data_IF_079946525711
#
_entry.id   IF_079946525711
#
_cell.length_a   1.000
_cell.length_b   1.000
_cell.length_c   1.000
_cell.angle_alpha   90.00
_cell.angle_beta   90.00
_cell.angle_gamma   90.00
#
_symmetry.space_group_name_H-M   'P 1'
#
loop_
_entity.id
_entity.type
_entity.pdbx_description
1 polymer ?
#
# COMPACT_ATOMS: atom_id res chain seq x y z
N UNK A 1 -11.89 27.75 -48.95
CA UNK A 1 -12.07 26.40 -49.27
C UNK A 1 -13.35 25.40 -48.06
N UNK A 2 -14.38 25.84 -48.52
CA UNK A 2 -15.21 25.50 -47.53
C UNK A 2 -15.27 23.44 -47.67
N UNK A 3 -15.06 23.07 -46.55
CA UNK A 3 -15.44 21.61 -46.32
C UNK A 3 -16.63 20.91 -47.06
N UNK A 4 -17.33 21.66 -47.32
CA UNK A 4 -18.92 21.34 -48.03
C UNK A 4 -18.62 21.06 -49.04
N UNK A 5 -17.54 20.60 -50.25
CA UNK A 5 -18.17 20.48 -51.50
C UNK A 5 -17.58 19.30 -52.57
N UNK A 6 -17.67 17.94 -51.75
CA UNK A 6 -17.55 16.58 -51.99
C UNK A 6 -18.28 15.77 -51.35
N UNK A 7 -19.00 14.60 -51.96
CA UNK A 7 -19.62 13.49 -51.65
C UNK A 7 -17.93 12.79 -51.60
N UNK A 8 -17.58 12.36 -50.15
CA UNK A 8 -16.32 11.76 -49.99
C UNK A 8 -15.14 12.46 -50.00
N UNK A 9 -15.45 13.73 -49.07
CA UNK A 9 -14.57 14.55 -48.41
C UNK A 9 -13.96 13.91 -47.60
N UNK A 10 -12.14 13.60 -47.04
CA UNK A 10 -11.72 12.73 -46.60
C UNK A 10 -12.23 13.05 -44.73
N UNK A 11 -13.35 13.71 -44.70
CA UNK A 11 -14.00 14.04 -43.32
C UNK A 11 -14.93 13.42 -42.68
N UNK A 12 -15.70 12.73 -44.34
CA UNK A 12 -16.48 11.79 -44.57
C UNK A 12 -16.04 10.23 -44.63
N UNK A 13 -15.22 10.19 -45.25
CA UNK A 13 -14.35 8.95 -45.51
C UNK A 13 -13.83 8.75 -43.82
N UNK A 14 -13.65 9.58 -43.24
CA UNK A 14 -12.56 8.81 -42.06
C UNK A 14 -13.68 9.29 -40.66
N UNK A 15 -14.89 9.64 -40.92
CA UNK A 15 -16.04 9.37 -39.98
C UNK A 15 -16.60 7.99 -40.12
N UNK A 16 -16.81 7.72 -41.77
CA UNK A 16 -17.50 6.52 -42.22
C UNK A 16 -16.42 4.94 -41.46
N UNK A 17 -15.00 5.51 -42.06
CA UNK A 17 -14.21 4.54 -41.36
C UNK A 17 -14.53 4.08 -39.91
N UNK A 18 -14.37 5.31 -38.96
CA UNK A 18 -14.41 5.30 -37.61
C UNK A 18 -15.24 4.54 -37.03
N UNK A 19 -17.00 4.47 -37.84
CA UNK A 19 -18.03 4.40 -37.30
C UNK A 19 -18.52 2.58 -37.88
N UNK A 20 -17.86 2.36 -39.05
CA UNK A 20 -17.95 1.16 -39.63
C UNK A 20 -17.28 0.28 -39.52
N UNK A 21 -15.69 0.65 -39.28
CA UNK A 21 -14.63 -0.41 -39.38
C UNK A 21 -14.26 -0.31 -37.60
N UNK A 22 -13.69 0.86 -37.13
CA UNK A 22 -13.00 1.23 -36.12
C UNK A 22 -14.31 0.68 -34.96
N UNK A 23 -15.07 0.77 -34.49
CA UNK A 23 -16.04 1.07 -33.59
C UNK A 23 -16.83 -0.40 -33.86
N UNK A 24 -16.45 -1.45 -34.79
CA UNK A 24 -17.39 -2.71 -34.73
C UNK A 24 -17.16 -3.55 -33.79
N UNK A 25 -15.67 -2.85 -33.35
CA UNK A 25 -15.49 -4.15 -32.10
C UNK A 25 -14.44 -3.21 -30.86
N UNK A 26 -14.85 -3.73 -29.59
CA UNK A 26 -14.36 -3.63 -28.29
C UNK A 26 -12.67 -2.85 -28.48
N UNK A 27 -12.36 -3.38 -28.98
CA UNK A 27 -10.19 -2.93 -29.09
C UNK A 27 -10.43 -2.06 -29.74
N UNK A 28 -11.13 -1.96 -30.95
CA UNK A 28 -11.03 -0.96 -32.16
C UNK A 28 -11.19 0.61 -31.77
N UNK A 29 -12.40 0.17 -30.71
CA UNK A 29 -13.02 1.24 -30.22
C UNK A 29 -12.33 1.63 -29.12
N UNK A 30 -11.71 0.81 -27.85
CA UNK A 30 -10.58 1.76 -27.27
C UNK A 30 -9.49 2.53 -28.18
N UNK A 31 -9.04 1.41 -29.25
CA UNK A 31 -7.71 2.06 -29.55
C UNK A 31 -8.14 3.68 -30.33
N UNK A 32 -9.79 3.97 -31.12
CA UNK A 32 -9.27 4.95 -31.11
C UNK A 32 -9.71 6.29 -30.00
N UNK A 33 -10.81 5.65 -29.08
CA UNK A 33 -10.25 6.52 -27.97
C UNK A 33 -9.48 6.67 -27.08
N UNK A 34 -7.86 5.92 -27.42
CA UNK A 34 -6.75 6.77 -26.65
C UNK A 34 -5.95 7.73 -27.29
N UNK A 35 -6.21 6.63 -29.44
CA UNK A 35 -5.81 8.07 -29.98
C UNK A 35 -6.38 9.36 -29.90
N UNK A 36 -7.71 9.79 -29.25
CA UNK A 36 -8.39 10.70 -28.93
C UNK A 36 -7.52 11.54 -27.93
N UNK A 37 -6.71 10.61 -27.11
CA UNK A 37 -6.12 11.46 -25.59
C UNK A 37 -5.02 12.75 -26.25
N UNK A 38 -4.50 12.35 -27.32
CA UNK A 38 -3.53 13.03 -27.57
C UNK A 38 -4.30 14.77 -28.32
N UNK A 39 -5.18 14.07 -28.47
CA UNK A 39 -5.59 15.43 -29.47
C UNK A 39 -7.44 15.73 -28.57
N UNK A 40 -7.69 16.03 -27.54
CA UNK A 40 -8.69 16.53 -26.46
C UNK A 40 -9.48 17.24 -27.20
N UNK A 41 -8.35 18.82 -27.79
CA UNK A 41 -8.96 20.04 -27.75
C UNK A 41 -9.64 20.03 -29.36
N UNK A 42 -10.01 19.15 -29.74
CA UNK A 42 -10.03 18.78 -31.80
C UNK A 42 -11.29 17.83 -31.47
N UNK A 43 -10.95 16.84 -30.71
CA UNK A 43 -11.68 15.74 -30.69
C UNK A 43 -13.07 15.82 -29.77
N UNK A 44 -13.26 16.40 -28.86
CA UNK A 44 -14.04 17.27 -28.09
C UNK A 44 -15.10 18.00 -28.83
N UNK A 45 -15.13 18.66 -30.20
CA UNK A 45 -15.86 19.20 -31.00
C UNK A 45 -16.56 18.53 -32.08
N UNK A 46 -15.73 17.04 -32.05
CA UNK A 46 -16.12 16.31 -32.94
C UNK A 46 -17.49 15.08 -32.80
N UNK A 47 -17.63 15.26 -31.22
CA UNK A 47 -18.52 14.18 -30.45
C UNK A 47 -18.11 12.72 -30.53
N UNK A 48 -16.53 12.49 -30.62
CA UNK A 48 -16.24 11.10 -31.09
C UNK A 48 -15.66 10.39 -30.48
N UNK A 49 -15.52 11.31 -29.24
CA UNK A 49 -14.96 11.01 -27.81
C UNK A 49 -16.58 10.12 -26.96
N UNK A 50 -17.75 10.84 -27.12
CA UNK A 50 -18.91 10.30 -26.58
C UNK A 50 -19.23 8.93 -27.19
N UNK A 51 -19.40 9.19 -28.89
CA UNK A 51 -19.80 8.04 -29.48
C UNK A 51 -18.41 6.84 -28.98
N UNK A 52 -17.58 6.93 -28.97
CA UNK A 52 -16.67 5.77 -29.12
C UNK A 52 -16.97 5.34 -27.15
N UNK A 53 -17.52 5.87 -25.90
CA UNK A 53 -17.68 5.98 -24.86
C UNK A 53 -19.14 5.05 -24.88
N UNK A 54 -20.33 5.37 -25.70
CA UNK A 54 -21.43 4.60 -25.68
C UNK A 54 -21.00 3.20 -26.57
N UNK A 55 -20.09 3.49 -27.49
CA UNK A 55 -20.22 2.04 -28.26
C UNK A 55 -19.60 0.90 -27.49
N UNK A 56 -18.23 1.72 -26.52
CA UNK A 56 -17.55 0.63 -25.68
C UNK A 56 -18.54 0.44 -24.87
N UNK A 57 -19.17 1.10 -23.52
CA UNK A 57 -20.25 0.85 -22.88
C UNK A 57 -21.13 -0.20 -23.41
N UNK A 58 -21.56 -0.27 -24.03
CA UNK A 58 -22.79 -1.27 -24.91
C UNK A 58 -22.05 -2.31 -25.11
N UNK A 59 -20.84 -2.52 -25.87
CA UNK A 59 -19.87 -3.96 -25.89
C UNK A 59 -19.92 -4.41 -24.67
N UNK A 60 -19.27 -3.74 -24.14
CA UNK A 60 -18.66 -4.53 -22.55
C UNK A 60 -19.81 -4.76 -22.11
N UNK A 61 -21.16 -4.13 -22.05
CA UNK A 61 -22.36 -5.09 -21.47
C UNK A 61 -22.73 -6.21 -22.25
N UNK A 62 -22.77 -6.35 -23.47
CA UNK A 62 -23.18 -7.75 -24.60
C UNK A 62 -21.71 -7.91 -23.91
N UNK A 63 -20.49 -8.17 -23.68
CA UNK A 63 -19.54 -9.18 -23.47
C UNK A 63 -19.81 -9.88 -22.20
N UNK A 64 -20.32 -9.02 -20.79
CA UNK A 64 -20.23 -9.47 -20.11
C UNK A 64 -21.79 -10.13 -19.99
N UNK A 65 -22.82 -10.31 -20.48
CA UNK A 65 -23.89 -10.40 -20.32
C UNK A 65 -23.63 -12.31 -21.31
N UNK A 66 -22.98 -11.98 -22.42
CA UNK A 66 -22.93 -12.93 -23.49
C UNK A 66 -21.20 -13.16 -24.07
N UNK A 67 -20.63 -13.72 -22.80
CA UNK A 67 -19.08 -13.72 -22.92
C UNK A 67 -18.76 -14.72 -24.10
N UNK A 68 -18.17 -13.82 -25.32
CA UNK A 68 -17.86 -14.52 -26.32
C UNK A 68 -15.99 -14.97 -26.34
N UNK A 69 -15.61 -14.22 -25.31
CA UNK A 69 -14.11 -14.63 -24.99
C UNK A 69 -13.68 -15.13 -23.94
N UNK A 70 -12.78 -15.89 -23.94
CA UNK A 70 -11.98 -16.84 -22.28
C UNK A 70 -10.93 -16.11 -22.06
N UNK A 71 -10.22 -15.74 -20.81
CA UNK A 71 -11.21 -15.85 -19.42
C UNK A 71 -12.76 -14.79 -19.54
N UNK A 72 -14.50 -15.11 -19.00
CA UNK A 72 -15.23 -14.15 -19.53
C UNK A 72 -14.98 -12.98 -19.08
N UNK A 73 -14.12 -12.71 -18.40
CA UNK A 73 -13.56 -11.00 -18.00
C UNK A 73 -13.02 -10.31 -18.62
N UNK A 74 -12.18 -11.02 -20.17
CA UNK A 74 -11.31 -10.14 -20.95
C UNK A 74 -11.52 -9.30 -21.27
N UNK A 75 -12.84 -8.81 -21.60
CA UNK A 75 -13.60 -7.09 -21.92
C UNK A 75 -12.90 -6.13 -20.70
N UNK A 76 -12.83 -6.77 -19.01
CA UNK A 76 -12.84 -5.65 -18.51
C UNK A 76 -11.02 -5.34 -18.33
N UNK A 77 -10.35 -6.36 -19.05
CA UNK A 77 -8.96 -6.58 -18.94
C UNK A 77 -8.65 -5.54 -20.06
N UNK A 78 -9.49 -5.37 -21.46
CA UNK A 78 -9.33 -3.82 -22.43
C UNK A 78 -9.62 -2.48 -21.77
N UNK A 79 -10.92 -2.74 -21.26
CA UNK A 79 -11.37 -1.69 -20.41
C UNK A 79 -10.05 -0.69 -19.66
N UNK A 80 -9.20 -1.65 -19.38
CA UNK A 80 -8.37 -1.78 -17.77
C UNK A 80 -7.23 -0.56 -18.52
N UNK A 81 -7.25 -0.92 -19.33
CA UNK A 81 -5.75 -0.39 -20.30
C UNK A 81 -6.41 1.15 -20.97
N UNK A 82 -7.43 1.36 -20.36
CA UNK A 82 -7.52 3.08 -20.72
C UNK A 82 -7.19 4.28 -19.68
N UNK A 83 -7.36 5.75 -20.07
CA UNK A 83 -6.77 6.59 -18.95
C UNK A 83 -8.21 6.85 -17.70
N UNK A 84 -8.03 7.26 -16.69
CA UNK A 84 -8.89 7.09 -15.48
C UNK A 84 -10.32 7.76 -15.85
N UNK A 85 -10.02 9.16 -16.48
CA UNK A 85 -11.10 9.84 -17.07
C UNK A 85 -12.11 9.62 -17.70
N UNK A 86 -11.80 8.57 -18.96
CA UNK A 86 -12.46 7.93 -19.47
C UNK A 86 -13.12 6.49 -19.26
N UNK A 87 -12.46 6.13 -18.33
CA UNK A 87 -13.13 4.70 -17.37
C UNK A 87 -14.22 5.04 -16.47
N UNK A 88 -13.96 6.33 -15.68
CA UNK A 88 -14.98 6.60 -15.55
C UNK A 88 -16.49 7.21 -16.15
N UNK A 89 -16.03 7.82 -16.86
CA UNK A 89 -17.49 7.97 -17.94
C UNK A 89 -18.08 6.69 -18.78
N UNK A 90 -16.81 6.11 -18.93
CA UNK A 90 -17.42 4.10 -19.88
C UNK A 90 -18.40 3.59 -18.44
N UNK A 91 -17.95 3.52 -16.88
CA UNK A 91 -18.44 3.11 -16.09
C UNK A 91 -20.13 3.79 -15.70
N UNK A 92 -20.38 4.85 -16.15
CA UNK A 92 -21.20 5.59 -16.10
C UNK A 92 -22.18 5.90 -16.91
N UNK A 93 -21.45 5.32 -18.32
CA UNK A 93 -22.55 4.89 -19.18
C UNK A 93 -22.93 3.28 -19.35
N UNK A 94 -22.03 2.74 -18.51
CA UNK A 94 -22.40 0.97 -18.58
C UNK A 94 -23.79 1.15 -17.21
N UNK A 95 -23.58 2.27 -16.05
CA UNK A 95 -24.69 2.17 -15.35
C UNK A 95 -26.11 2.87 -16.13
N UNK A 96 -25.85 4.07 -17.17
CA UNK A 96 -27.05 4.30 -17.47
C UNK A 96 -28.29 3.05 -18.18
N UNK A 97 -27.33 2.28 -18.87
CA UNK A 97 -27.48 1.30 -19.82
C UNK A 97 -28.63 0.06 -18.83
N UNK A 98 -28.06 0.34 -17.30
CA UNK A 98 -28.67 -1.09 -16.75
C UNK A 98 -27.80 -2.02 -16.48
N UNK A 99 -26.40 -2.15 -16.60
CA UNK A 99 -25.32 -2.93 -16.33
C UNK A 99 -25.55 -3.33 -14.93
N UNK A 100 -25.56 -4.94 -14.75
CA UNK A 100 -25.57 -5.59 -13.26
C UNK A 100 -24.20 -4.91 -12.39
N UNK A 101 -24.78 -5.19 -11.19
CA UNK A 101 -23.42 -4.53 -10.16
C UNK A 101 -22.19 -5.08 -9.90
N UNK A 102 -22.42 -6.57 -10.42
CA UNK A 102 -21.42 -7.42 -10.22
C UNK A 102 -20.45 -7.07 -11.29
N UNK A 103 -20.92 -6.57 -12.68
CA UNK A 103 -20.40 -6.63 -13.74
C UNK A 103 -19.25 -5.43 -13.95
N UNK A 104 -20.18 -4.11 -12.92
CA UNK A 104 -19.44 -3.22 -12.82
C UNK A 104 -18.07 -3.35 -11.74
N UNK A 105 -18.44 -3.99 -10.78
CA UNK A 105 -17.30 -4.34 -9.90
C UNK A 105 -16.26 -5.18 -10.18
N UNK A 106 -16.59 -6.11 -11.56
CA UNK A 106 -15.48 -6.79 -12.21
C UNK A 106 -14.83 -5.74 -13.32
N UNK A 107 -15.24 -4.73 -13.11
CA UNK A 107 -14.63 -3.82 -14.52
C UNK A 107 -13.87 -3.32 -13.43
N UNK A 108 -14.22 -2.09 -12.28
CA UNK A 108 -13.31 -1.84 -11.18
C UNK A 108 -12.39 -2.81 -10.98
N UNK A 109 -12.73 -3.83 -10.22
CA UNK A 109 -11.64 -4.70 -9.59
C UNK A 109 -10.12 -5.29 -10.70
N UNK A 110 -10.74 -5.22 -11.89
CA UNK A 110 -9.53 -5.64 -12.92
C UNK A 110 -8.76 -3.99 -12.97
N UNK A 111 -9.23 -3.03 -13.35
CA UNK A 111 -8.66 -1.79 -13.30
C UNK A 111 -8.11 -1.41 -12.76
N UNK A 112 -8.70 -1.70 -10.74
CA UNK A 112 -7.10 -1.38 -9.56
C UNK A 112 -6.49 -1.94 -9.76
N UNK A 113 -6.55 -4.02 -10.16
CA UNK A 113 -5.55 -4.60 -10.06
C UNK A 113 -4.08 -4.15 -11.17
N UNK A 114 -4.56 -3.46 -12.64
CA UNK A 114 -4.02 -2.99 -13.91
C UNK A 114 -2.86 -1.80 -13.01
N UNK A 115 -4.03 -0.87 -12.48
CA UNK A 115 -3.42 0.29 -12.37
C UNK A 115 -2.89 0.51 -11.09
N UNK A 116 -2.87 -0.62 -10.83
CA UNK A 116 -1.85 -0.27 -8.36
C UNK A 116 -1.39 -1.60 -8.88
N UNK A 117 -0.56 -2.71 -9.22
CA UNK A 117 0.20 -3.93 -9.30
C UNK A 117 0.74 -3.84 -7.95
N UNK A 118 1.63 -2.87 -7.91
CA UNK A 118 2.75 -2.85 -6.74
C UNK A 118 2.13 -2.86 -5.04
N UNK A 119 0.85 -2.20 -4.83
CA UNK A 119 0.56 -1.97 -3.84
C UNK A 119 -0.87 -3.01 -3.36
N UNK A 120 -0.88 -4.03 -3.52
CA UNK A 120 -2.31 -4.97 -3.69
C UNK A 120 -2.18 -6.32 -3.92
N UNK A 121 -1.25 -6.53 -4.04
CA UNK A 121 -1.67 -8.09 -4.29
C UNK A 121 -0.45 -9.12 -4.26
N UNK A 122 0.78 -8.58 -3.94
CA UNK A 122 1.97 -9.14 -3.65
C UNK A 122 2.50 -9.85 -2.68
N UNK A 123 2.32 -11.09 -1.99
CA UNK A 123 2.91 -11.47 -0.97
C UNK A 123 4.38 -12.37 -1.65
N UNK A 124 4.31 -12.76 -3.01
CA UNK A 124 4.87 -13.90 -3.19
C UNK A 124 5.82 -13.41 -4.68
N UNK A 125 5.98 -12.01 -5.36
CA UNK A 125 7.35 -12.16 -5.98
C UNK A 125 7.98 -10.93 -5.53
N UNK A 126 9.08 -11.73 -5.24
CA UNK A 126 10.42 -11.18 -5.10
C UNK A 126 10.89 -10.73 -6.50
N UNK A 127 11.54 -9.77 -6.73
CA UNK A 127 12.25 -9.61 -7.74
C UNK A 127 11.74 -8.60 -8.88
N UNK A 128 11.11 -7.99 -8.87
CA UNK A 128 11.59 -6.76 -10.19
C UNK A 128 11.75 -5.72 -9.67
N UNK A 129 13.22 -4.83 -9.74
CA UNK A 129 14.25 -3.90 -8.92
C UNK A 129 13.45 -3.06 -9.78
N UNK A 130 12.44 -2.32 -9.18
CA UNK A 130 12.16 -0.81 -9.92
C UNK A 130 13.28 0.51 -9.78
N UNK A 131 14.28 1.05 -10.48
CA UNK A 131 15.42 1.77 -10.28
C UNK A 131 14.44 2.82 -9.91
N UNK A 132 15.51 3.34 -8.66
CA UNK A 132 15.38 4.61 -7.90
C UNK A 132 15.26 5.48 -8.49
N UNK A 133 14.06 6.50 -8.88
CA UNK A 133 14.49 7.36 -10.35
C UNK A 133 13.17 8.77 -9.67
N UNK A 134 13.77 9.52 -9.55
CA UNK A 134 13.61 11.24 -8.42
C UNK A 134 12.09 11.53 -9.13
N UNK A 135 11.33 10.52 -9.42
CA UNK A 135 9.43 10.86 -9.71
C UNK A 135 8.92 10.61 -8.64
N UNK A 136 9.11 9.87 -7.69
CA UNK A 136 7.92 9.07 -6.63
C UNK A 136 6.91 9.83 -5.89
N UNK A 137 6.95 11.29 -5.44
CA UNK A 137 5.65 12.13 -5.60
C UNK A 137 4.87 12.08 -6.89
N UNK A 138 5.00 12.10 -7.74
CA UNK A 138 4.58 12.26 -8.77
C UNK A 138 3.58 11.34 -9.04
N UNK A 139 4.26 10.18 -9.26
CA UNK A 139 3.63 8.63 -9.33
C UNK A 139 2.64 8.53 -8.02
N UNK A 140 2.60 9.11 -7.04
CA UNK A 140 2.20 8.98 -5.87
C UNK A 140 0.70 9.88 -5.94
N UNK A 141 0.73 10.98 -6.76
CA UNK A 141 0.00 11.88 -7.00
C UNK A 141 -1.06 10.84 -8.06
N UNK A 142 -0.11 10.64 -9.52
CA UNK A 142 -1.13 9.56 -10.28
C UNK A 142 -2.11 9.16 -9.41
N UNK A 143 -1.41 7.88 -8.58
CA UNK A 143 -1.91 6.80 -7.95
C UNK A 143 -3.25 7.39 -6.78
N UNK A 144 -3.13 8.14 -6.31
CA UNK A 144 -3.91 9.09 -5.40
C UNK A 144 -4.99 9.92 -6.31
N UNK A 145 -4.65 9.84 -7.11
CA UNK A 145 -5.97 10.90 -8.10
C UNK A 145 -6.87 9.40 -8.84
N UNK A 146 -6.40 8.35 -9.22
CA UNK A 146 -6.77 7.22 -9.94
C UNK A 146 -7.64 6.17 -8.72
N UNK A 147 -7.52 6.28 -7.19
CA UNK A 147 -8.26 6.02 -6.25
C UNK A 147 -9.17 6.92 -5.89
N UNK A 148 -9.11 8.24 -6.05
CA UNK A 148 -10.17 9.06 -5.83
C UNK A 148 -11.35 8.47 -7.30
N UNK A 149 -10.96 8.40 -7.90
CA UNK A 149 -11.86 8.64 -9.23
C UNK A 149 -12.29 7.32 -9.00
N UNK A 150 -11.87 6.04 -8.36
CA UNK A 150 -12.13 4.91 -8.30
C UNK A 150 -13.36 4.58 -6.79
N UNK A 151 -12.83 5.37 -6.00
CA UNK A 151 -13.74 5.65 -5.04
C UNK A 151 -15.18 6.48 -5.35
N UNK A 152 -15.14 7.83 -6.16
CA UNK A 152 -16.35 8.03 -7.00
C UNK A 152 -17.29 7.30 -7.45
N UNK A 153 -16.29 6.26 -8.41
CA UNK A 153 -17.28 5.54 -9.14
C UNK A 153 -17.77 4.34 -8.67
N UNK A 154 -17.91 4.14 -6.97
CA UNK A 154 -17.53 2.83 -6.06
C UNK A 154 -19.45 2.75 -6.31
N UNK A 155 -20.09 1.93 -6.26
CA UNK A 155 -21.25 2.16 -5.73
C UNK A 155 -21.55 1.83 -4.70
N UNK A 156 -22.50 2.82 -4.14
CA UNK A 156 -23.18 2.64 -2.92
C UNK A 156 -23.54 2.33 -2.41
N UNK A 157 -23.74 1.75 -0.89
CA UNK A 157 -23.88 0.55 -0.19
C UNK A 157 -25.83 0.26 -0.55
N UNK A 158 -25.62 -0.62 -1.76
CA UNK A 158 -26.61 -1.75 -2.18
C UNK A 158 -26.91 -2.84 -1.20
N UNK A 159 -27.99 -3.00 -0.85
CA UNK A 159 -28.28 -3.98 0.69
C UNK A 159 -27.68 -5.58 0.30
N UNK A 160 -26.73 -5.66 -1.08
CA UNK A 160 -25.62 -6.56 -1.40
C UNK A 160 -24.39 -6.40 -1.40
N UNK A 161 -23.64 -7.02 -0.84
CA UNK A 161 -22.25 -6.63 -0.96
C UNK A 161 -21.66 -7.12 -2.29
N UNK A 162 -21.05 -6.54 -2.91
CA UNK A 162 -21.07 -6.52 -4.66
C UNK A 162 -19.36 -6.78 -4.80
N UNK A 163 -18.76 -6.16 -3.27
CA UNK A 163 -17.11 -6.83 -3.79
C UNK A 163 -16.89 -7.56 -2.53
N UNK A 164 -15.97 -7.89 -2.74
CA UNK A 164 -15.46 -9.28 -1.59
C UNK A 164 -14.56 -8.23 -0.66
N UNK A 165 -14.62 -8.64 0.80
CA UNK A 165 -14.05 -8.28 2.19
C UNK A 165 -13.00 -7.69 1.44
N UNK A 166 -11.80 -8.69 1.27
CA UNK A 166 -10.55 -8.87 0.92
C UNK A 166 -10.12 -7.72 -0.23
N UNK A 167 -10.98 -7.34 -1.12
CA UNK A 167 -10.59 -6.26 -1.96
C UNK A 167 -11.08 -4.96 -1.40
N UNK A 168 -11.97 -5.40 -0.73
CA UNK A 168 -12.05 -3.69 -0.04
C UNK A 168 -10.82 -3.12 0.71
N UNK A 169 -10.52 -4.39 1.84
CA UNK A 169 -9.23 -4.69 2.64
C UNK A 169 -8.19 -3.78 2.22
N UNK A 170 -7.76 -4.53 0.91
CA UNK A 170 -6.20 -4.18 -0.43
C UNK A 170 -6.69 -2.17 -0.60
N UNK A 171 -8.11 -2.01 -0.74
CA UNK A 171 -8.60 -0.78 -0.89
C UNK A 171 -7.97 -0.07 -0.34
N UNK A 172 -8.57 -0.24 1.31
CA UNK A 172 -7.95 0.91 2.24
C UNK A 172 -6.89 0.96 2.31
N UNK A 173 -6.23 -0.44 2.17
CA UNK A 173 -4.64 -0.78 2.72
C UNK A 173 -3.93 0.47 1.34
N UNK A 174 -4.00 0.95 0.28
CA UNK A 174 -4.05 1.53 -0.77
C UNK A 174 -4.01 3.24 -0.34
N UNK A 175 -5.31 3.33 0.25
CA UNK A 175 -6.22 4.70 0.70
C UNK A 175 -5.18 4.85 1.82
N UNK A 176 -4.99 4.41 3.00
CA UNK A 176 -3.63 4.13 3.72
C UNK A 176 -2.44 4.93 3.51
N UNK A 177 -1.68 3.88 2.41
CA UNK A 177 -0.34 4.19 1.91
C UNK A 177 0.16 5.23 1.35
N UNK A 178 -1.29 5.96 0.78
CA UNK A 178 -1.21 6.86 0.02
C UNK A 178 -1.81 8.12 0.33
N UNK A 179 -1.72 7.70 1.93
CA UNK A 179 -2.18 9.03 2.79
C UNK A 179 -3.16 10.27 2.34
N UNK A 180 -4.21 9.25 1.62
CA UNK A 180 -5.72 9.91 1.05
C UNK A 180 -6.52 11.21 1.57
N UNK A 181 -6.91 11.71 1.07
CA UNK A 181 -8.21 12.30 2.13
C UNK A 181 -8.76 11.57 2.58
N UNK A 182 -8.97 12.06 3.90
CA UNK A 182 -9.96 11.21 4.96
C UNK A 182 -11.80 10.74 4.23
N UNK A 183 -12.35 11.40 3.22
CA UNK A 183 -13.20 10.91 2.34
C UNK A 183 -13.33 9.95 2.29
N UNK A 184 -12.52 9.43 1.17
CA UNK A 184 -12.40 8.29 0.20
C UNK A 184 -11.66 7.10 1.51
N UNK A 185 -11.00 7.23 2.71
CA UNK A 185 -11.00 6.63 3.69
C UNK A 185 -12.41 6.05 3.83
N UNK A 186 -13.01 6.95 4.77
CA UNK A 186 -14.82 6.18 5.21
C UNK A 186 -15.70 6.25 4.66
N UNK A 187 -15.21 6.15 3.23
CA UNK A 187 -16.30 5.95 2.66
C UNK A 187 -15.81 4.03 2.10
N UNK A 188 -15.03 3.49 1.93
CA UNK A 188 -14.50 2.33 1.32
C UNK A 188 -14.53 1.78 3.27
N UNK A 189 -14.66 2.60 4.30
CA UNK A 189 -14.73 1.58 5.72
C UNK A 189 -16.00 1.56 5.71
N UNK A 190 -16.71 2.09 5.59
CA UNK A 190 -18.62 1.94 6.06
C UNK A 190 -18.57 0.97 4.78
N UNK A 191 -17.97 0.54 3.69
CA UNK A 191 -18.24 -0.44 3.14
C UNK A 191 -17.88 -2.14 3.61
N UNK A 192 -16.53 -1.99 4.37
CA UNK A 192 -16.24 -2.84 5.02
C UNK A 192 -16.90 -3.01 6.12
N UNK A 193 -17.14 -2.12 6.84
CA UNK A 193 -18.48 -2.23 7.94
C UNK A 193 -19.73 -2.89 7.85
N UNK A 194 -20.17 -2.53 6.65
CA UNK A 194 -21.35 -3.25 6.07
C UNK A 194 -21.50 -4.51 6.10
N UNK A 195 -20.15 -5.22 5.47
CA UNK A 195 -20.14 -6.57 5.11
C UNK A 195 -18.79 -7.21 6.56
N UNK A 196 -18.34 -6.71 7.63
CA UNK A 196 -17.45 -7.24 8.42
C UNK A 196 -17.72 -8.65 9.09
N UNK A 197 -18.90 -9.06 8.90
CA UNK A 197 -19.20 -10.71 8.99
C UNK A 197 -18.66 -11.68 8.55
N UNK A 198 -18.22 -11.47 7.51
CA UNK A 198 -17.12 -12.41 6.52
C UNK A 198 -16.18 -11.89 6.79
N UNK A 199 -15.37 -11.48 7.93
CA UNK A 199 -14.02 -11.12 7.71
C UNK A 199 -13.03 -11.97 8.51
N UNK A 200 -11.83 -12.24 7.64
CA UNK A 200 -10.81 -13.10 8.39
C UNK A 200 -9.70 -12.38 8.61
N UNK A 201 -9.21 -13.43 9.63
CA UNK A 201 -7.98 -12.53 10.20
C UNK A 201 -6.57 -12.07 9.38
N UNK A 202 -6.59 -12.57 8.36
CA UNK A 202 -5.94 -12.22 7.22
C UNK A 202 -6.35 -10.57 6.53
N UNK A 203 -7.21 -10.68 6.55
CA UNK A 203 -8.11 -9.76 5.79
C UNK A 203 -7.66 -8.19 6.82
N UNK A 204 -7.93 -8.68 8.07
CA UNK A 204 -7.57 -7.44 8.84
C UNK A 204 -6.14 -7.24 9.46
N UNK A 205 -5.43 -7.98 8.85
CA UNK A 205 -3.68 -8.25 9.05
C UNK A 205 -3.17 -6.97 7.95
N UNK A 206 -4.00 -7.23 6.45
CA UNK A 206 -4.00 -6.66 5.39
C UNK A 206 -4.17 -5.16 5.96
N UNK A 207 -4.99 -4.63 6.31
CA UNK A 207 -5.31 -3.64 6.96
C UNK A 207 -4.22 -2.57 7.80
N UNK A 208 -3.61 -3.78 8.79
CA UNK A 208 -2.61 -3.61 9.86
C UNK A 208 -0.85 -2.98 9.52
N UNK A 209 -0.19 -4.08 8.51
CA UNK A 209 0.96 -4.18 8.50
C UNK A 209 1.30 -3.67 7.07
N UNK A 210 2.56 -3.24 6.92
CA UNK A 210 3.04 -3.10 5.26
C UNK A 210 3.99 -3.98 4.74
N UNK A 211 4.24 -4.00 3.54
CA UNK A 211 4.67 -4.68 2.91
C UNK A 211 6.57 -4.88 2.77
N UNK A 212 6.79 -3.47 3.47
CA UNK A 212 8.25 -3.45 3.65
C UNK A 212 8.50 -3.73 5.12
N UNK A 213 9.10 -4.95 5.88
CA UNK A 213 9.11 -4.79 7.08
C UNK A 213 8.58 -5.00 8.55
N UNK A 214 7.23 -5.44 8.06
CA UNK A 214 6.02 -6.05 8.89
C UNK A 214 5.47 -5.02 10.15
N UNK A 215 6.48 -3.85 10.07
CA UNK A 215 5.79 -3.04 11.13
C UNK A 215 4.31 -2.35 11.18
N UNK A 216 3.63 -2.75 12.32
CA UNK A 216 2.44 -2.10 12.39
C UNK A 216 2.08 -0.84 11.99
N UNK A 217 1.41 -0.21 11.10
CA UNK A 217 0.88 1.10 11.37
C UNK A 217 -0.49 1.78 11.43
N UNK A 218 -1.41 1.01 11.12
CA UNK A 218 -2.69 1.35 11.08
C UNK A 218 -3.83 0.76 11.78
N UNK A 219 -3.48 0.56 13.28
CA UNK A 219 -4.37 -0.22 14.26
C UNK A 219 -5.96 0.75 13.94
N UNK A 220 -5.88 2.15 13.59
CA UNK A 220 -6.66 3.15 13.68
C UNK A 220 -8.03 2.70 12.54
N UNK A 221 -7.91 1.97 11.26
CA UNK A 221 -8.65 2.36 10.48
C UNK A 221 -9.39 0.82 10.82
N UNK A 222 -8.94 -0.20 11.83
CA UNK A 222 -9.51 -1.59 12.31
C UNK A 222 -10.56 -1.35 13.83
N UNK A 223 -9.56 0.12 14.28
CA UNK A 223 -10.61 0.13 15.48
C UNK A 223 -11.98 0.99 14.97
N UNK A 224 -12.07 1.83 13.81
CA UNK A 224 -13.10 2.66 13.52
C UNK A 224 -14.09 1.39 12.78
N UNK A 225 -13.69 0.47 12.07
CA UNK A 225 -14.44 -0.62 11.32
C UNK A 225 -15.41 -1.30 12.64
N UNK A 226 -14.47 -1.62 13.25
CA UNK A 226 -14.94 -2.75 14.36
C UNK A 226 -15.92 -1.94 15.11
N UNK A 227 -15.15 -0.61 15.67
CA UNK A 227 -16.59 0.10 16.65
C UNK A 227 -18.03 0.47 15.92
N UNK A 228 -17.98 1.04 14.77
CA UNK A 228 -19.16 1.03 13.98
C UNK A 228 -20.13 -0.07 13.12
N UNK A 229 -19.14 -1.45 13.44
CA UNK A 229 -19.98 -2.64 13.16
C UNK A 229 -20.67 -3.05 14.52
N UNK A 230 -19.88 -2.60 15.51
CA UNK A 230 -20.42 -2.94 17.31
C UNK A 230 -21.43 -2.36 17.28
N UNK A 231 -21.73 -0.70 17.11
CA UNK A 231 -22.44 -0.11 17.01
C UNK A 231 -23.58 -0.40 16.27
N UNK A 232 -23.26 -0.68 14.97
CA UNK A 232 -24.41 -0.76 14.15
C UNK A 232 -25.44 -2.24 14.84
N UNK A 233 -24.43 -3.00 15.13
CA UNK A 233 -25.26 -4.44 15.62
C UNK A 233 -26.24 -4.03 16.93
N UNK A 234 -25.45 -3.40 18.09
CA UNK A 234 -25.93 -2.78 19.12
C UNK A 234 -27.44 -2.33 18.42
N UNK A 235 -27.38 -0.62 17.64
CA UNK A 235 -28.67 -0.36 17.24
C UNK A 235 -29.78 -1.73 16.63
N UNK A 236 -29.35 -2.59 16.10
CA UNK A 236 -30.15 -3.33 15.19
C UNK A 236 -30.84 -4.21 16.60
N UNK A 237 -30.21 -4.53 17.63
CA UNK A 237 -30.86 -5.18 18.43
C UNK A 237 -32.14 -4.44 19.36
N UNK A 238 -31.40 -3.12 19.66
CA UNK A 238 -32.58 -2.90 20.41
C UNK A 238 -34.31 -1.84 19.60
N UNK A 239 -34.00 -2.14 18.09
CA UNK A 239 -35.36 -2.28 17.38
C UNK A 239 -35.94 -3.95 17.46
N UNK A 240 -35.90 -4.74 18.07
CA UNK A 240 -36.36 -6.08 18.41
C UNK A 240 -36.99 -6.17 19.81
N UNK A 241 -38.13 -5.58 19.72
CA UNK A 241 -38.83 -5.30 21.49
C UNK A 241 -39.16 -6.64 22.03
N UNK A 242 -38.69 -8.04 21.54
CA UNK A 242 -39.16 -9.74 22.24
C UNK A 242 -37.83 -10.28 22.79
N UNK A 243 -36.95 -10.00 22.64
CA UNK A 243 -36.15 -10.95 23.41
C UNK A 243 -35.32 -10.30 24.87
N UNK A 244 -35.45 -10.90 25.82
CA UNK A 244 -34.93 -10.68 26.88
C UNK A 244 -33.61 -11.23 27.16
N UNK A 245 -33.36 -12.23 26.46
CA UNK A 245 -32.23 -13.19 26.29
C UNK A 245 -31.14 -11.82 25.06
N UNK A 246 -29.83 -10.76 25.68
CA UNK A 246 -29.12 -10.64 25.50
C UNK A 246 -28.11 -11.69 24.15
N UNK A 247 -28.67 -12.30 23.57
CA UNK A 247 -28.33 -13.38 22.84
C UNK A 247 -27.19 -12.47 21.76
N UNK A 248 -25.97 -12.79 21.70
CA UNK A 248 -25.08 -11.82 20.89
C UNK A 248 -25.61 -12.86 19.39
N UNK A 249 -26.05 -11.35 18.79
CA UNK A 249 -25.97 -11.86 16.44
C UNK A 249 -25.09 -13.19 16.21
N UNK A 250 -24.98 -14.32 15.32
CA UNK A 250 -24.77 -14.93 14.87
C UNK A 250 -22.91 -14.43 14.03
N UNK A 251 -23.26 -13.16 13.51
CA UNK A 251 -22.23 -12.27 13.09
C UNK A 251 -21.41 -11.87 14.55
N UNK A 252 -22.16 -11.04 15.13
CA UNK A 252 -21.26 -10.21 16.28
C UNK A 252 -20.33 -11.11 16.90
N UNK A 253 -20.89 -12.52 17.29
CA UNK A 253 -20.17 -13.84 17.44
C UNK A 253 -18.91 -13.73 16.91
N UNK A 254 -18.91 -14.09 15.43
CA UNK A 254 -18.39 -13.70 14.29
C UNK A 254 -17.27 -13.27 14.10
N UNK A 255 -17.27 -11.71 14.22
CA UNK A 255 -16.31 -11.12 14.28
C UNK A 255 -16.11 -10.81 15.70
N UNK A 256 -16.46 -11.19 16.82
CA UNK A 256 -15.67 -11.10 18.14
C UNK A 256 -14.44 -12.26 18.17
N UNK A 257 -14.65 -13.42 17.65
CA UNK A 257 -13.97 -14.47 17.32
C UNK A 257 -12.54 -14.29 16.69
N UNK A 258 -12.94 -13.26 15.25
CA UNK A 258 -11.92 -12.64 14.58
C UNK A 258 -10.93 -12.22 14.92
N UNK A 259 -11.50 -11.21 15.64
CA UNK A 259 -10.96 -9.85 16.62
C UNK A 259 -9.78 -10.53 17.19
N UNK A 260 -10.36 -11.41 18.21
CA UNK A 260 -9.73 -12.07 19.76
C UNK A 260 -8.32 -12.85 18.75
N UNK A 261 -8.33 -13.74 17.49
CA UNK A 261 -7.64 -14.12 16.65
C UNK A 261 -6.59 -12.98 15.97
N UNK A 262 -6.91 -11.77 15.46
CA UNK A 262 -6.20 -10.82 14.93
C UNK A 262 -5.72 -10.44 16.34
N UNK A 263 -6.33 -10.08 17.30
CA UNK A 263 -5.16 -9.55 18.87
C UNK A 263 -3.90 -10.66 18.61
N UNK A 264 -4.64 -11.77 18.87
CA UNK A 264 -3.03 -13.01 19.24
C UNK A 264 -2.09 -12.63 17.97
N UNK A 265 -2.33 -12.56 17.06
CA UNK A 265 -1.38 -12.17 16.07
C UNK A 265 -0.69 -10.73 15.88
N UNK A 266 -1.38 -9.96 16.22
CA UNK A 266 -0.55 -8.65 16.43
C UNK A 266 -0.19 -8.59 17.64
N UNK A 267 -0.55 -9.58 19.10
CA UNK A 267 0.13 -9.21 19.99
C UNK A 267 1.70 -10.03 20.02
N UNK A 268 1.96 -10.99 18.64
CA UNK A 268 3.31 -11.36 18.14
C UNK A 268 4.34 -10.22 17.94
N UNK A 269 3.71 -9.26 17.56
CA UNK A 269 4.64 -7.48 16.80
C UNK A 269 5.25 -6.81 18.53
N UNK A 270 6.63 -7.00 17.79
CA UNK A 270 7.33 -6.17 18.47
C UNK A 270 7.41 -4.80 19.25
N UNK A 271 6.17 -4.10 18.56
CA UNK A 271 5.83 -2.74 18.52
C UNK A 271 4.89 -2.30 18.66
N UNK A 272 4.31 -3.42 19.84
CA UNK A 272 2.79 -2.93 20.40
C UNK A 272 2.28 -2.43 21.35
N UNK A 273 1.75 -1.03 21.47
CA UNK A 273 1.51 -0.58 23.07
C UNK A 273 0.79 -1.20 23.61
N UNK A 274 0.80 -1.01 24.97
CA UNK A 274 -0.34 -1.75 25.73
C UNK A 274 -1.53 -0.72 25.29
N UNK A 275 -1.66 0.68 24.81
CA UNK A 275 -2.71 1.46 25.11
C UNK A 275 -3.37 0.79 23.73
N UNK A 276 -2.77 0.70 22.67
CA UNK A 276 -2.94 0.25 21.40
C UNK A 276 -3.31 -1.29 21.42
N UNK A 277 -2.61 -1.99 22.03
CA UNK A 277 -3.49 -3.55 22.49
C UNK A 277 -5.30 -3.26 23.21
N UNK A 278 -4.94 -2.70 24.07
CA UNK A 278 -6.16 -2.97 25.32
C UNK A 278 -7.45 -1.45 24.47
N UNK A 279 -6.74 -1.06 23.43
CA UNK A 279 -8.19 -0.47 22.52
C UNK A 279 -8.64 -1.04 21.55
N UNK A 280 -8.14 -2.28 21.03
CA UNK A 280 -8.60 -3.34 20.18
C UNK A 280 -9.51 -4.27 21.50
N UNK A 281 -8.75 -4.46 21.99
CA UNK A 281 -9.54 -5.39 23.43
C UNK A 281 -10.23 -5.31 23.77
N UNK A 282 -10.93 -3.53 23.61
CA UNK A 282 -12.14 -3.51 24.45
C UNK A 282 -12.97 -3.08 23.43
N UNK A 283 -12.93 -3.23 21.98
CA UNK A 283 -13.80 -3.10 21.15
C UNK A 283 -14.86 -3.93 21.16
N UNK A 284 -14.53 -4.97 21.44
CA UNK A 284 -16.05 -6.27 21.49
C UNK A 284 -16.38 -6.44 22.95
N UNK A 285 -17.99 -6.38 23.28
CA UNK A 285 -18.32 -6.19 24.35
C UNK A 285 -18.05 -7.45 24.76
N UNK A 286 -17.92 -7.69 26.54
CA UNK A 286 -17.97 -8.64 27.22
C UNK A 286 -19.57 -9.49 27.10
N UNK A 287 -20.44 -9.25 26.69
CA UNK A 287 -21.50 -9.98 26.88
C UNK A 287 -21.88 -10.66 25.29
N UNK A 288 -20.59 -10.71 24.83
CA UNK A 288 -20.75 -11.25 23.19
C UNK A 288 -19.44 -12.85 23.43
N UNK A 289 -18.72 -13.01 24.15
CA UNK A 289 -17.67 -13.67 24.69
C UNK A 289 -18.18 -14.59 25.55
N UNK A 290 -18.87 -16.23 24.73
CA UNK A 290 -19.37 -17.10 25.19
C UNK A 290 -17.92 -17.99 26.52
N UNK A 291 -16.55 -17.26 25.65
CA UNK A 291 -15.34 -17.75 26.90
C UNK A 291 -13.97 -17.36 25.88
N UNK A 292 -13.29 -16.61 27.04
CA UNK A 292 -12.13 -15.58 26.69
C UNK A 292 -11.46 -16.50 26.92
N UNK A 293 -10.93 -17.42 26.40
CA UNK A 293 -9.64 -18.52 26.53
C UNK A 293 -9.02 -18.06 25.00
N UNK A 294 -9.83 -17.50 24.11
CA UNK A 294 -8.88 -16.56 22.82
C UNK A 294 -8.36 -15.12 23.30
N UNK A 295 -9.14 -14.22 23.83
CA UNK A 295 -8.51 -12.94 24.76
C UNK A 295 -7.40 -13.03 25.68
N UNK A 296 -7.17 -14.12 26.23
CA UNK A 296 -6.13 -14.16 27.62
C UNK A 296 -5.26 -15.02 26.87
N UNK A 297 -4.89 -15.94 25.83
CA UNK A 297 -4.12 -16.36 25.22
C UNK A 297 -3.12 -15.50 24.43
N UNK A 298 -4.42 -14.35 23.97
CA UNK A 298 -3.74 -13.29 23.12
C UNK A 298 -2.90 -11.69 24.09
N UNK A 299 -3.61 -11.98 25.27
CA UNK A 299 -2.86 -11.49 26.92
C UNK A 299 -1.48 -11.76 26.84
N UNK A 300 -1.54 -13.11 27.25
CA UNK A 300 -0.36 -14.42 27.85
C UNK A 300 0.79 -13.95 26.38
N UNK A 301 0.28 -13.97 25.32
CA UNK A 301 1.79 -13.93 23.85
C UNK A 301 1.97 -12.30 24.34
N UNK A 302 1.18 -11.31 24.19
CA UNK A 302 1.33 -9.99 24.38
C UNK A 302 2.58 -9.65 25.20
N UNK A 303 2.38 -10.49 26.66
CA UNK A 303 2.77 -10.08 27.93
C UNK A 303 4.19 -10.83 28.14
N UNK A 304 4.37 -12.02 27.11
CA UNK A 304 5.69 -12.52 26.92
C UNK A 304 6.20 -11.97 26.18
N UNK A 305 5.60 -11.22 24.90
CA UNK A 305 6.70 -11.22 23.78
C UNK A 305 7.34 -9.64 24.31
N UNK A 306 6.24 -8.63 24.98
CA UNK A 306 6.99 -7.86 25.36
C UNK A 306 7.83 -7.52 26.43
N UNK A 307 8.10 -8.69 27.42
CA UNK A 307 9.01 -9.39 28.77
C UNK A 307 9.93 -9.20 27.85
N UNK A 308 10.42 -10.11 26.40
CA UNK A 308 11.71 -10.51 25.86
C UNK A 308 12.34 -9.88 25.25
N UNK A 309 11.16 -8.75 24.61
CA UNK A 309 11.66 -7.30 24.21
C UNK A 309 12.82 -6.55 25.10
N UNK A 310 11.97 -6.37 26.17
CA UNK A 310 12.30 -5.57 27.08
C UNK A 310 13.66 -5.91 28.03
N UNK A 311 13.47 -7.42 28.03
CA UNK A 311 14.88 -8.14 28.59
C UNK A 311 16.10 -8.23 27.12
N UNK A 312 15.84 -7.98 25.99
CA UNK A 312 16.36 -8.38 24.85
C UNK A 312 17.23 -6.70 24.72
N UNK A 313 16.74 -5.52 24.91
CA UNK A 313 16.82 -4.14 25.43
C UNK A 313 18.39 -3.87 26.60
N UNK A 314 17.91 -4.50 27.62
CA UNK A 314 18.47 -4.84 28.88
C UNK A 314 20.06 -4.68 28.35
N UNK A 315 20.11 -6.58 27.95
CA UNK A 315 21.23 -6.81 27.46
C UNK A 315 21.88 -6.70 26.31
N UNK A 316 21.03 -5.61 25.68
CA UNK A 316 22.07 -4.74 24.62
C UNK A 316 22.56 -3.59 25.48
N UNK A 317 21.97 -2.75 26.14
CA UNK A 317 22.40 -1.73 27.04
C UNK A 317 23.64 -2.23 27.78
N UNK A 318 23.60 -3.77 28.60
CA UNK A 318 24.88 -4.21 29.28
C UNK A 318 25.66 -4.45 28.46
N UNK A 319 25.77 -5.10 27.39
CA UNK A 319 26.44 -5.60 26.21
C UNK A 319 27.60 -3.62 25.78
N UNK A 320 27.10 -2.95 25.62
CA UNK A 320 27.33 -1.48 25.11
C UNK A 320 28.18 -0.97 26.46
N UNK A 321 27.63 -1.30 28.15
CA UNK A 321 28.29 -0.50 28.81
C UNK A 321 29.69 -1.98 29.23
N UNK A 322 29.63 -2.95 28.79
CA UNK A 322 30.87 -3.99 28.62
C UNK A 322 31.74 -3.34 27.97
N UNK A 323 31.52 -2.81 26.83
CA UNK A 323 32.13 -2.50 25.49
C UNK A 323 32.91 -1.28 26.07
N UNK A 324 32.17 -0.34 26.27
CA UNK A 324 33.38 0.87 27.03
C UNK A 324 33.86 0.32 28.72
N UNK A 325 33.70 -0.43 29.44
CA UNK A 325 34.41 -0.70 30.56
C UNK A 325 35.81 -1.48 29.57
N UNK A 326 35.52 -1.84 28.73
CA UNK A 326 37.02 -3.15 28.32
C UNK A 326 37.61 -1.93 27.22
N UNK A 327 36.73 -0.75 26.89
CA UNK A 327 37.68 0.21 26.25
C UNK A 327 38.52 1.38 26.81
N UNK A 328 37.88 1.43 28.43
CA UNK A 328 38.33 2.42 29.20
C UNK A 328 39.79 1.43 30.30
N UNK A 329 39.81 -0.24 30.54
CA UNK A 329 40.86 -0.75 30.84
C UNK A 329 41.92 -1.07 30.35
N UNK A 330 41.57 -1.11 28.44
CA UNK A 330 42.45 -1.18 27.52
C UNK A 330 43.35 0.01 27.90
N UNK A 331 42.86 1.50 27.47
CA UNK A 331 43.38 2.53 27.43
C UNK A 331 44.39 2.92 29.18
N UNK A 332 43.95 2.15 29.62
CA UNK A 332 44.92 2.55 31.41
C UNK A 332 45.68 1.28 31.14
N UNK A 333 45.41 0.23 30.61
CA UNK A 333 46.96 -0.95 30.27
C UNK A 333 48.06 -0.18 29.34
N UNK A 334 47.69 0.13 28.45
CA UNK A 334 48.30 0.84 27.62
C UNK A 334 48.94 2.47 28.22
N UNK A 335 48.35 3.15 29.24
CA UNK A 335 49.31 4.06 30.09
C UNK A 335 49.73 3.53 30.77
N UNK A 336 49.94 2.29 31.56
CA UNK A 336 50.46 1.56 32.66
C UNK A 336 52.07 0.86 31.75
N UNK A 337 51.91 0.78 30.51
CA UNK A 337 52.92 -0.19 29.46
C UNK A 337 53.69 1.08 29.15
N UNK A 338 53.24 2.36 28.99
CA UNK A 338 53.94 3.45 28.53
C UNK A 338 54.52 4.47 29.84
N UNK A 339 54.38 4.20 30.85
CA UNK A 339 54.67 4.07 32.80
C UNK A 339 55.95 3.76 32.83
N UNK A 340 56.76 3.12 32.21
CA UNK A 340 58.61 2.92 32.85
C UNK A 340 59.31 4.20 32.20
N UNK A 341 58.94 4.90 32.08
CA UNK A 341 60.21 6.16 31.33
C UNK A 341 59.83 7.55 32.40
N UNK A 342 60.39 7.78 33.27
CA UNK A 342 61.22 8.44 34.27
C UNK A 342 61.55 10.28 33.56
N UNK A 343 60.58 10.86 33.27
CA UNK A 343 60.73 12.29 32.72
C UNK A 343 59.51 13.32 33.07
N UNK A 344 60.19 13.98 34.05
CA UNK A 344 59.35 15.15 34.74
C UNK A 344 58.42 15.75 34.40
N UNK A 345 57.62 16.28 35.22
CA UNK A 345 56.01 17.03 34.42
C UNK A 345 56.87 18.58 34.97
N UNK A 346 56.22 19.34 33.31
CA UNK A 346 55.82 20.41 33.37
C UNK A 346 55.03 20.75 33.32
N UNK A 347 54.24 21.61 34.10
CA UNK A 347 52.86 22.19 34.40
C UNK A 347 52.93 23.76 33.34
N UNK A 348 51.91 23.81 32.94
CA UNK A 348 51.90 25.24 32.43
C UNK A 348 51.57 24.98 30.81
N UNK A 349 50.48 25.45 29.89
CA UNK A 349 49.33 26.02 30.11
C UNK A 349 48.44 26.39 29.15
N UNK A 350 47.31 26.67 29.50
CA UNK A 350 46.35 27.11 28.52
C UNK A 350 45.97 26.89 26.97
N UNK A 351 44.89 26.05 26.48
CA UNK A 351 43.29 26.97 25.87
C UNK A 351 43.73 28.28 25.72
N UNK A 352 43.33 28.15 24.54
CA UNK A 352 43.17 29.56 23.62
C UNK A 352 42.57 28.74 22.55
N UNK A 353 40.99 28.89 22.32
CA UNK A 353 39.84 29.33 21.73
C UNK A 353 40.35 30.56 20.69
N UNK A 354 40.61 30.41 19.32
CA UNK A 354 39.36 31.38 18.35
C UNK A 354 40.20 31.51 16.83
N UNK A 355 39.07 31.27 16.38
CA UNK A 355 38.65 32.60 15.20
C UNK A 355 39.69 32.01 13.64
N UNK A 356 39.40 30.74 13.36
CA UNK A 356 40.29 31.26 11.48
C UNK A 356 39.13 31.18 10.34
N UNK A 357 38.21 32.78 10.77
CA UNK A 357 37.82 33.01 9.77
C UNK A 357 38.15 34.07 8.81
N UNK A 358 38.31 33.29 7.42
CA UNK A 358 38.63 34.44 6.33
C UNK A 358 40.43 34.52 5.84
N UNK A 359 40.53 34.38 4.58
CA UNK A 359 40.28 35.06 3.58
C UNK A 359 40.83 34.23 2.53
N UNK A 360 39.93 34.10 1.09
CA UNK A 360 40.25 33.71 0.09
C UNK A 360 41.26 34.25 -1.26
N UNK A 361 42.28 34.10 -2.52
CA UNK A 361 42.75 34.44 -3.31
C UNK A 361 44.17 34.25 -2.82
N UNK A 362 44.80 33.50 -3.22
CA UNK A 362 46.01 33.54 -4.48
C UNK A 362 46.52 32.49 -4.97
N UNK A 363 46.24 32.36 -6.25
CA UNK A 363 46.66 31.41 -7.15
C UNK A 363 48.34 31.31 -7.31
N UNK A 364 49.28 30.37 -7.51
CA UNK A 364 50.30 30.79 -8.52
C UNK A 364 50.98 29.97 -8.44
N UNK A 365 51.57 28.80 -9.35
CA UNK A 365 52.95 28.51 -9.95
C UNK A 365 53.22 27.10 -9.02
N UNK A 366 54.39 26.49 -9.63
CA UNK A 366 54.84 25.29 -10.82
C UNK A 366 55.60 24.48 -11.01
N UNK A 367 55.79 23.21 -11.46
CA UNK A 367 56.86 22.29 -11.82
C UNK A 367 57.82 21.77 -10.52
N UNK A 368 57.72 20.32 -9.86
CA UNK A 368 58.91 19.81 -10.36
C UNK A 368 58.65 18.27 -9.66
N UNK A 369 58.68 17.37 -10.81
CA UNK A 369 59.21 15.88 -10.77
C UNK A 369 58.99 14.96 -9.56
N UNK A 370 58.55 13.77 -10.09
CA UNK A 370 58.99 12.84 -10.50
C UNK A 370 59.65 11.72 -8.94
N UNK A 371 59.35 10.26 -9.06
CA UNK A 371 60.07 9.42 -8.42
C UNK A 371 59.20 8.38 -7.22
N UNK A 372 58.29 7.04 -7.34
CA UNK A 372 58.37 5.93 -8.35
C UNK A 372 57.93 5.24 -7.95
N UNK A 373 56.89 4.28 -8.46
CA UNK A 373 55.95 3.00 -7.86
C UNK A 373 56.53 1.83 -8.09
N UNK A 374 56.48 1.43 -6.64
CA UNK A 374 56.69 -0.39 -7.62
C UNK A 374 56.54 -1.26 -5.61
N UNK A 375 55.62 -2.34 -5.85
CA UNK A 375 55.88 -4.02 -5.05
C UNK A 375 54.50 -4.28 -5.16
N UNK A 376 54.54 -5.74 -5.74
CA UNK A 376 53.48 -6.31 -5.78
C UNK A 376 52.88 -7.00 -4.38
N UNK A 377 51.95 -7.37 -4.56
CA UNK A 377 51.34 -8.71 -3.64
C UNK A 377 50.96 -9.96 -3.77
N UNK A 378 51.92 -10.72 -4.14
CA UNK A 378 51.38 -12.23 -4.11
C UNK A 378 50.43 -13.14 -2.92
N UNK A 379 50.01 -14.09 -4.00
CA UNK A 379 48.68 -15.08 -2.91
C UNK A 379 49.76 -15.91 -1.90
N UNK A 380 49.15 -16.92 -0.90
CA UNK A 380 49.56 -18.42 -0.68
C UNK A 380 48.05 -18.93 -0.59
N UNK A 381 47.48 -20.06 -1.49
CA UNK A 381 48.00 -21.22 -1.26
C UNK A 381 47.31 -22.27 -0.51
N UNK A 382 46.18 -22.99 -0.46
CA UNK A 382 45.63 -24.26 -0.19
C UNK A 382 46.64 -25.16 0.12
N UNK A 383 46.38 -26.12 1.23
CA UNK A 383 47.12 -27.37 1.26
C UNK A 383 45.97 -28.24 1.69
N UNK A 384 46.10 -29.56 0.65
CA UNK A 384 45.11 -30.44 1.18
C UNK A 384 45.80 -31.38 1.96
N UNK A 385 44.92 -32.51 2.59
CA UNK A 385 45.10 -33.91 2.86
C UNK A 385 44.22 -34.52 2.37
N UNK A 386 44.96 -35.71 2.22
CA UNK A 386 44.80 -36.98 2.14
C UNK A 386 45.50 -38.32 2.64
N UNK A 387 45.20 -39.31 3.00
CA UNK A 387 44.18 -40.26 2.73
C UNK A 387 44.51 -41.12 4.34
N UNK A 388 43.63 -42.06 3.97
CA UNK A 388 43.50 -43.60 4.11
C UNK A 388 42.17 -43.96 4.25
#
# INVERSE_FOLDING_TARGET
>A
MTDECCEGNLANLTHGFITQVALSTLSGAITVLKTCEDLLSVTQQINIVNQCIEVISAKACDEADFPSCLPPNCWAEELAKVQINFFQKIIESMKSRGAKALTIACAITTYVKRSLPDIVFDRSASTIKSPISDDSLTSKHKQRQILDSIVAILPDETRQPVFSINFLCHLLRIAVLLENTGDCKRKIEKQIMAILEHVTVDDLLILSLRFENERLRDLECVRRIVTGFVEKEKSKSVICYVDFDQTPSPAMARVAKTVDAYLREIARECELSVSQFNGIANLVPKSVREVDDCLYSAIDIYLQVNADVRLAKENEKLKNELKRMKMYVIDMEKNHKTGYKTKKPTFFSSVSKTLGKLNPFKQGSKDTTNIDDQIERTKPKRRRFSMS
#
